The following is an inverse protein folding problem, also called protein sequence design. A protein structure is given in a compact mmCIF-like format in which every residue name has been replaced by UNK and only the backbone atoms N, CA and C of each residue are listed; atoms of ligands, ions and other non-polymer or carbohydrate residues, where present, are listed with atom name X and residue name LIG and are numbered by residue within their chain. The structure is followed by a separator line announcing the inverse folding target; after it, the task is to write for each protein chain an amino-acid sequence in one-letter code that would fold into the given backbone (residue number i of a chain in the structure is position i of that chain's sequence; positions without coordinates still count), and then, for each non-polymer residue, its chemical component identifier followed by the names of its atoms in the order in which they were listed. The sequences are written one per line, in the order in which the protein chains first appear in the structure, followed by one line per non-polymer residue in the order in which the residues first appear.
data_IF_725437048513
#
_entry.id   IF_725437048513
#
_cell.length_a   1.000
_cell.length_b   1.000
_cell.length_c   1.000
_cell.angle_alpha   90.00
_cell.angle_beta   90.00
_cell.angle_gamma   90.00
#
_symmetry.space_group_name_H-M   'P 1'
#
loop_
_entity.id
_entity.type
_entity.pdbx_description
1 polymer ?
#
# COMPACT_ATOMS: atom_id res chain seq x y z
N UNK A 1 11.82 20.97 6.65
CA UNK A 1 11.55 19.15 7.04
C UNK A 1 10.17 19.06 6.39
N UNK A 2 9.46 20.18 6.60
CA UNK A 2 8.06 19.58 5.81
C UNK A 2 7.79 19.63 4.59
N UNK A 3 8.79 19.96 3.73
CA UNK A 3 8.45 19.65 2.24
C UNK A 3 9.12 18.51 2.19
N UNK A 4 10.23 17.68 2.75
CA UNK A 4 10.72 16.95 2.27
C UNK A 4 10.09 15.23 2.91
N UNK A 5 9.07 15.47 3.91
CA UNK A 5 7.98 14.93 4.46
C UNK A 5 7.13 14.45 3.68
N UNK A 6 6.47 15.79 3.28
CA UNK A 6 5.27 15.79 2.10
C UNK A 6 5.58 15.06 0.84
N UNK A 7 6.93 15.17 0.14
CA UNK A 7 7.20 14.68 -0.97
C UNK A 7 7.82 13.08 -0.64
N UNK A 8 7.84 12.51 0.22
CA UNK A 8 8.16 11.29 0.54
C UNK A 8 6.90 10.78 1.06
N UNK A 9 5.71 11.15 1.27
CA UNK A 9 4.30 10.77 1.86
C UNK A 9 3.68 11.00 0.19
N UNK A 10 3.64 11.79 -0.97
CA UNK A 10 3.26 11.83 -2.03
C UNK A 10 4.06 10.77 -2.84
N UNK A 11 5.25 10.13 -1.99
CA UNK A 11 6.06 8.83 -3.19
C UNK A 11 5.58 7.20 -2.71
N UNK A 12 5.09 7.61 -1.29
CA UNK A 12 4.60 6.13 -0.95
C UNK A 12 3.44 6.40 -1.07
N UNK A 13 2.22 7.13 -1.24
CA UNK A 13 1.15 7.22 -1.88
C UNK A 13 0.95 6.66 -3.04
N UNK A 14 1.84 6.99 -4.10
CA UNK A 14 2.00 6.27 -5.65
C UNK A 14 2.25 5.20 -5.37
N UNK A 15 3.20 5.09 -5.13
CA UNK A 15 3.67 3.62 -4.43
C UNK A 15 2.51 2.29 -4.03
N UNK A 16 1.99 3.37 -3.08
CA UNK A 16 0.49 2.07 -2.67
C UNK A 16 -0.48 1.88 -3.68
N UNK A 17 -0.78 2.85 -4.15
CA UNK A 17 -1.60 2.97 -5.69
C UNK A 17 -1.73 2.10 -6.58
N UNK A 18 0.05 2.10 -7.02
CA UNK A 18 0.52 1.53 -8.06
C UNK A 18 0.57 0.11 -7.82
N UNK A 19 0.94 -0.52 -6.59
CA UNK A 19 0.86 -1.95 -5.98
C UNK A 19 -0.27 -1.93 -5.94
N UNK A 20 -1.66 -1.45 -5.32
CA UNK A 20 -2.90 -1.49 -5.12
C UNK A 20 -3.89 -2.11 -6.65
N UNK A 21 -3.07 -1.58 -7.90
CA UNK A 21 -3.66 -1.53 -9.03
C UNK A 21 -3.11 -2.98 -9.47
N UNK A 22 -1.80 -3.05 -9.78
CA UNK A 22 -1.32 -4.82 -9.67
C UNK A 22 -1.73 -5.16 -9.30
N UNK A 23 -2.34 -5.71 -8.14
CA UNK A 23 -2.98 -6.99 -7.47
C UNK A 23 -4.36 -6.94 -8.04
N UNK A 24 -5.07 -5.38 -8.14
CA UNK A 24 -6.47 -5.71 -8.78
C UNK A 24 -6.94 -5.78 -9.85
N UNK A 25 -5.41 -5.98 -10.92
CA UNK A 25 -5.49 -6.21 -12.38
C UNK A 25 -5.16 -7.72 -12.88
N UNK A 26 -4.74 -8.28 -11.18
CA UNK A 26 -4.93 -9.76 -11.09
C UNK A 26 -5.79 -10.41 -10.08
N UNK A 27 -6.62 -9.80 -9.50
CA UNK A 27 -7.99 -9.93 -8.83
C UNK A 27 -9.31 -10.14 -9.62
N UNK A 28 -9.12 -9.42 -10.60
CA UNK A 28 -10.19 -9.52 -11.83
C UNK A 28 -10.67 -10.31 -12.45
N UNK A 29 -9.40 -11.24 -13.18
CA UNK A 29 -9.20 -12.25 -14.08
C UNK A 29 -9.61 -13.69 -13.41
N UNK A 30 -9.28 -13.39 -11.74
CA UNK A 30 -9.50 -14.93 -10.81
C UNK A 30 -10.81 -14.87 -9.99
N UNK A 31 -11.38 -13.81 -9.42
CA UNK A 31 -12.68 -13.78 -9.02
C UNK A 31 -13.87 -13.14 -9.77
N UNK A 32 -13.36 -12.40 -10.59
CA UNK A 32 -14.40 -11.42 -11.19
C UNK A 32 -14.46 -10.48 -11.10
N UNK A 33 -15.25 -9.14 -11.99
CA UNK A 33 -15.49 -8.07 -11.95
C UNK A 33 -15.85 -7.39 -10.33
N UNK A 34 -17.02 -8.04 -9.57
CA UNK A 34 -17.38 -7.88 -8.56
C UNK A 34 -16.62 -7.92 -7.23
N UNK A 35 -15.92 -9.06 -7.35
CA UNK A 35 -14.68 -8.30 -5.90
C UNK A 35 -13.71 -7.80 -6.54
N UNK A 36 -13.33 -7.47 -7.93
CA UNK A 36 -12.45 -6.14 -8.52
C UNK A 36 -12.78 -4.82 -7.59
N UNK A 37 -14.32 -4.80 -7.65
CA UNK A 37 -15.12 -3.65 -7.28
C UNK A 37 -14.64 -3.33 -5.56
N UNK A 38 -15.37 -4.56 -4.96
CA UNK A 38 -15.01 -4.53 -3.83
C UNK A 38 -13.75 -4.15 -2.97
N UNK A 39 -12.67 -4.88 -4.18
CA UNK A 39 -11.22 -4.89 -3.92
C UNK A 39 -10.81 -3.34 -4.10
N UNK A 40 -11.32 -2.43 -4.73
CA UNK A 40 -11.18 -0.51 -4.95
C UNK A 40 -11.75 -0.04 -4.06
N UNK A 41 -12.94 -0.54 -3.03
CA UNK A 41 -13.67 0.21 -2.20
C UNK A 41 -13.12 -0.11 -0.52
N UNK A 42 -12.88 -1.56 -0.25
CA UNK A 42 -11.83 -2.24 0.68
C UNK A 42 -10.23 -2.65 0.29
N UNK A 43 -9.72 -1.53 0.26
CA UNK A 43 -8.17 -1.65 0.08
C UNK A 43 -7.42 -2.74 0.59
N UNK A 44 -7.73 -3.14 2.06
CA UNK A 44 -7.36 -3.86 2.70
C UNK A 44 -7.92 -5.54 1.93
N UNK A 45 -9.14 -5.45 1.79
CA UNK A 45 -9.50 -7.02 1.19
C UNK A 45 -8.56 -7.14 -0.03
N UNK A 46 -8.16 -6.35 -1.11
CA UNK A 46 -6.75 -6.89 -1.89
C UNK A 46 -5.47 -7.05 -1.32
N UNK A 47 -5.49 -6.28 -0.33
CA UNK A 47 -4.18 -6.32 0.29
C UNK A 47 -3.93 -7.81 0.77
N UNK A 48 -5.08 -8.85 1.44
CA UNK A 48 -5.06 -10.08 2.57
C UNK A 48 -5.29 -11.14 1.14
N UNK A 49 -5.47 -10.26 -0.18
CA UNK A 49 -6.31 -11.36 -1.03
C UNK A 49 -4.55 -11.61 -2.23
N UNK A 50 -3.98 -10.72 -2.00
CA UNK A 50 -3.09 -10.05 -2.84
C UNK A 50 -1.95 -11.34 -2.23
N UNK A 51 -1.79 -11.37 -1.08
CA UNK A 51 -1.10 -11.94 0.16
C UNK A 51 -1.13 -13.31 0.08
N UNK A 52 -2.46 -13.80 -0.02
CA UNK A 52 -3.05 -15.18 -0.07
C UNK A 52 -2.58 -15.72 -1.20
N UNK A 53 -2.74 -15.04 -2.47
CA UNK A 53 -2.32 -15.76 -3.73
C UNK A 53 -1.06 -15.18 -4.33
N UNK A 54 -0.09 -15.03 -3.29
CA UNK A 54 1.25 -14.28 -4.10
C UNK A 54 2.06 -15.64 -4.59
N UNK A 55 1.68 -16.58 -3.72
CA UNK A 55 2.62 -17.78 -4.47
C UNK A 55 1.97 -18.37 -6.21
N UNK A 56 1.28 -18.33 -5.95
CA UNK A 56 0.20 -18.61 -7.20
C UNK A 56 0.07 -17.65 -8.18
N UNK A 57 1.24 -16.39 -8.08
CA UNK A 57 0.89 -15.70 -9.63
C UNK A 57 2.51 -14.69 -9.48
N UNK A 58 3.13 -15.31 -8.41
CA UNK A 58 4.65 -15.10 -7.97
C UNK A 58 5.07 -13.56 -8.79
N UNK A 59 4.30 -13.10 -7.35
CA UNK A 59 4.26 -11.14 -7.34
C UNK A 59 4.82 -11.07 -6.23
N UNK A 60 5.51 -11.66 -5.15
CA UNK A 60 5.95 -11.18 -3.98
C UNK A 60 6.45 -10.42 -3.61
N UNK A 61 7.24 -9.88 -4.70
CA UNK A 61 7.89 -8.51 -4.53
C UNK A 61 7.22 -7.59 -4.22
N UNK A 62 6.14 -7.38 -5.08
CA UNK A 62 5.20 -6.05 -5.26
C UNK A 62 4.41 -5.91 -3.99
N UNK A 63 3.78 -7.57 -3.13
CA UNK A 63 3.18 -7.48 -1.85
C UNK A 63 4.64 -6.74 -0.63
N UNK A 64 5.36 -7.65 -0.83
CA UNK A 64 6.29 -7.02 -0.22
C UNK A 64 6.88 -5.41 -0.18
N UNK A 65 6.93 -4.95 -0.92
CA UNK A 65 7.11 -3.45 -1.56
C UNK A 65 5.74 -2.66 -1.09
N UNK A 66 4.27 -3.05 -1.23
CA UNK A 66 3.08 -3.11 -0.71
C UNK A 66 3.41 -2.71 0.97
N UNK A 67 3.88 -3.84 1.48
CA UNK A 67 4.17 -3.44 3.01
C UNK A 67 4.81 -2.80 3.70
N UNK A 68 6.03 -2.71 2.76
CA UNK A 68 7.13 -2.02 3.02
C UNK A 68 6.39 -0.53 3.04
N UNK A 69 5.95 -0.15 1.88
CA UNK A 69 5.35 1.28 1.80
C UNK A 69 4.37 1.74 2.69
N UNK A 70 3.60 0.78 3.31
CA UNK A 70 3.11 1.15 4.18
C UNK A 70 3.26 1.26 5.53
N UNK A 71 3.95 0.03 6.28
CA UNK A 71 5.10 0.31 6.99
C UNK A 71 6.02 2.08 7.32
N UNK A 72 6.43 2.12 6.33
CA UNK A 72 7.72 3.05 6.26
C UNK A 72 6.35 5.10 6.66
N UNK A 73 5.06 4.43 5.86
CA UNK A 73 4.62 5.47 5.75
C UNK A 73 3.87 5.89 7.56
N UNK A 74 3.78 4.80 7.88
CA UNK A 74 3.15 4.27 9.25
C UNK A 74 4.54 5.16 10.33
N UNK A 75 5.78 4.53 10.20
CA UNK A 75 7.18 5.07 10.78
C UNK A 75 7.16 6.34 10.72
N UNK A 76 7.15 6.89 9.27
CA UNK A 76 7.15 8.53 9.14
C UNK A 76 5.78 9.56 9.95
N UNK A 77 4.88 8.54 9.88
CA UNK A 77 3.61 9.44 10.37
C UNK A 77 3.95 9.30 11.98
N UNK A 78 4.64 8.36 12.83
CA UNK A 78 4.78 8.59 14.16
C UNK A 78 6.26 8.84 14.24
N UNK A 79 7.06 9.06 13.42
CA UNK A 79 8.30 9.85 13.60
C UNK A 79 7.95 11.65 13.63
N UNK A 80 6.92 12.09 12.81
CA UNK A 80 7.00 13.52 12.66
C UNK A 80 5.49 13.87 13.74
N UNK A 81 4.98 13.12 14.54
CA UNK A 81 4.05 12.87 15.75
C UNK A 81 5.02 13.51 16.98
N UNK A 82 6.24 12.53 16.73
CA UNK A 82 7.28 12.55 18.02
C UNK A 82 7.62 14.32 17.84
N UNK A 83 8.09 14.49 16.98
CA UNK A 83 8.95 15.89 16.81
C UNK A 83 7.87 17.06 16.53
N UNK A 84 6.84 16.69 16.52
CA UNK A 84 5.77 17.88 16.87
C UNK A 84 5.27 18.20 18.03
N UNK A 85 5.58 16.89 18.96
CA UNK A 85 5.42 16.74 20.18
C UNK A 85 6.59 16.89 21.37
N UNK A 86 7.82 17.21 20.75
CA UNK A 86 9.24 17.86 20.94
C UNK A 86 9.51 19.08 20.58
N UNK A 87 9.34 20.23 20.83
CA UNK A 87 9.57 21.49 19.73
C UNK A 87 10.89 21.87 21.00
N UNK A 88 12.17 21.11 20.39
CA UNK A 88 13.41 21.89 21.29
C UNK A 88 13.39 23.30 20.83
#
# INVERSE_FOLDING_TARGET
MEALLGLVSVAASIVSLVCLILVLLKLFPDKGVGWGIFGIFCGIYTFIWGWQNVDRHNFKNIMVLWSAAIAANIVIRILAISVANNPS
#
